data_IF_888225806599
#
_entry.id   IF_888225806599
#
_cell.length_a   1.000
_cell.length_b   1.000
_cell.length_c   1.000
_cell.angle_alpha   90.00
_cell.angle_beta   90.00
_cell.angle_gamma   90.00
#
_symmetry.space_group_name_H-M   'P 1'
#
loop_
_entity.id
_entity.type
_entity.pdbx_description
1 polymer ?
#
# COMPACT_ATOMS: atom_id res chain seq x y z
N UNK A 1 -11.65 -8.28 20.49
CA UNK A 1 -10.99 -10.08 19.83
C UNK A 1 -11.76 -9.91 18.03
N UNK A 2 -12.45 -9.23 17.74
CA UNK A 2 -13.32 -9.47 16.59
C UNK A 2 -12.81 -7.96 15.72
N UNK A 3 -12.43 -7.08 16.29
CA UNK A 3 -11.34 -6.06 15.77
C UNK A 3 -10.09 -6.71 15.13
N UNK A 4 -9.00 -7.12 15.81
CA UNK A 4 -8.47 -7.51 15.78
C UNK A 4 -8.05 -8.15 14.53
N UNK A 5 -8.97 -9.60 14.50
CA UNK A 5 -9.01 -10.63 13.54
C UNK A 5 -9.30 -9.73 12.12
N UNK A 6 -10.15 -9.09 12.46
CA UNK A 6 -10.55 -7.97 11.03
C UNK A 6 -9.59 -6.89 10.44
N UNK A 7 -8.71 -6.59 11.24
CA UNK A 7 -7.68 -6.25 10.90
C UNK A 7 -6.11 -6.64 10.59
N UNK A 8 -6.27 -7.96 10.89
CA UNK A 8 -4.91 -9.03 11.23
C UNK A 8 -5.40 -9.59 9.44
N UNK A 9 -6.69 -9.83 9.58
CA UNK A 9 -7.12 -11.41 7.96
C UNK A 9 -6.64 -11.96 8.19
N UNK A 10 -5.90 -12.69 7.07
CA UNK A 10 -4.98 -13.81 7.22
C UNK A 10 -3.54 -13.37 7.14
N UNK A 11 -2.84 -12.15 7.78
CA UNK A 11 -1.76 -11.62 7.55
C UNK A 11 -1.13 -12.41 8.96
N UNK A 12 0.45 -12.38 9.24
CA UNK A 12 1.07 -12.33 10.67
C UNK A 12 0.87 -11.33 11.13
N UNK A 13 1.54 -11.43 12.18
CA UNK A 13 1.91 -9.74 12.68
C UNK A 13 3.06 -9.46 12.56
N UNK A 14 4.13 -10.35 11.99
CA UNK A 14 5.37 -9.77 11.04
C UNK A 14 5.04 -9.09 9.50
N UNK A 15 4.12 -9.64 9.08
CA UNK A 15 3.89 -8.66 7.82
C UNK A 15 3.35 -7.17 8.05
N UNK A 16 2.40 -7.35 9.38
CA UNK A 16 2.14 -6.31 9.45
C UNK A 16 3.03 -4.95 10.12
N UNK A 17 3.65 -5.39 11.10
CA UNK A 17 4.67 -4.75 11.38
C UNK A 17 6.08 -4.33 10.33
N UNK A 18 6.22 -5.33 9.61
CA UNK A 18 7.01 -5.09 8.51
C UNK A 18 5.95 -3.52 8.17
N UNK A 19 4.72 -3.79 7.52
CA UNK A 19 4.04 -2.72 6.71
C UNK A 19 4.08 -1.75 7.07
N UNK A 20 4.05 -1.51 9.09
CA UNK A 20 3.57 -0.28 9.83
C UNK A 20 5.20 0.25 9.55
N UNK A 21 6.53 -0.73 9.39
CA UNK A 21 8.21 0.10 9.22
C UNK A 21 8.38 0.72 7.85
N UNK A 22 7.52 1.03 6.84
CA UNK A 22 7.56 1.46 5.83
C UNK A 22 7.54 3.28 5.84
N UNK A 23 8.18 3.31 5.13
CA UNK A 23 7.99 4.96 4.66
C UNK A 23 6.80 5.14 3.82
N UNK A 24 6.22 6.54 3.87
CA UNK A 24 4.93 7.25 2.81
C UNK A 24 5.47 6.48 1.52
N UNK A 25 6.85 6.45 0.79
CA UNK A 25 6.73 6.22 -0.80
C UNK A 25 6.78 5.06 -0.90
N UNK A 26 7.64 4.11 0.33
CA UNK A 26 7.34 2.68 -0.05
C UNK A 26 5.93 1.80 0.12
N UNK A 27 4.88 2.98 1.07
CA UNK A 27 3.65 2.64 0.95
C UNK A 27 2.84 2.99 -0.50
N UNK A 28 2.92 4.12 -0.77
CA UNK A 28 2.50 4.45 -1.96
C UNK A 28 2.84 3.97 -3.40
N UNK A 29 4.18 3.14 -3.34
CA UNK A 29 4.58 1.89 -4.56
C UNK A 29 3.56 0.80 -4.49
N UNK A 30 3.60 -0.02 -2.78
CA UNK A 30 2.79 -0.93 -2.84
C UNK A 30 1.25 -1.06 -3.47
N UNK A 31 0.51 0.57 -2.79
CA UNK A 31 -0.64 0.84 -3.15
C UNK A 31 -0.55 0.92 -5.16
N UNK A 32 0.06 1.32 -5.72
CA UNK A 32 -0.02 1.43 -7.01
C UNK A 32 0.51 0.25 -7.43
N UNK A 33 1.11 -1.03 -7.03
CA UNK A 33 1.12 -2.42 -7.65
C UNK A 33 -0.37 -2.91 -7.72
N UNK A 34 -1.12 -2.69 -6.41
CA UNK A 34 -1.79 -2.91 -5.39
C UNK A 34 -3.40 -2.45 -7.26
N UNK A 35 -2.87 -1.21 -6.58
CA UNK A 35 -3.87 -0.64 -8.12
C UNK A 35 -3.99 -1.30 -9.65
N UNK A 36 -2.63 -1.17 -9.93
CA UNK A 36 -2.08 -1.46 -11.17
C UNK A 36 -2.81 -3.18 -11.19
N UNK A 37 -2.84 -3.83 -10.35
CA UNK A 37 -3.52 -5.28 -10.32
C UNK A 37 -4.77 -5.39 -10.21
N UNK A 38 -5.56 -4.63 -10.03
CA UNK A 38 -6.83 -4.74 -10.00
C UNK A 38 -7.40 -3.88 -11.37
N UNK A 39 -6.71 -2.76 -11.38
CA UNK A 39 -7.33 -2.65 -13.18
C UNK A 39 -6.61 -3.72 -14.02
N UNK A 40 -6.20 -4.19 -13.98
CA UNK A 40 -5.49 -5.49 -15.04
C UNK A 40 -6.48 -6.46 -15.05
N UNK A 41 -6.79 -6.77 -13.74
CA UNK A 41 -7.55 -7.70 -13.40
C UNK A 41 -8.95 -7.21 -14.26
N UNK A 42 -9.22 -5.93 -14.19
CA UNK A 42 -10.75 -5.29 -14.77
C UNK A 42 -10.70 -5.32 -16.31
N UNK A 43 -9.37 -5.10 -16.67
CA UNK A 43 -9.05 -5.16 -18.46
C UNK A 43 -9.43 -6.45 -18.91
N UNK A 44 -9.09 -7.32 -18.17
CA UNK A 44 -8.83 -8.52 -18.35
C UNK A 44 -10.57 -9.46 -18.31
N UNK A 45 -11.64 -8.82 -17.40
CA UNK A 45 -12.56 -9.54 -17.24
C UNK A 45 -12.30 -10.23 -16.15
N UNK A 46 -11.03 -10.49 -15.24
CA UNK A 46 -11.03 -11.68 -14.22
C UNK A 46 -10.47 -10.95 -13.00
N UNK A 47 -11.95 -11.15 -12.55
CA UNK A 47 -11.33 -10.14 -11.09
C UNK A 47 -10.51 -10.62 -9.88
N UNK A 48 -10.91 -11.96 -10.13
CA UNK A 48 -10.66 -13.21 -9.14
C UNK A 48 -8.82 -12.95 -9.10
N UNK A 49 -8.16 -12.61 -10.25
CA UNK A 49 -7.10 -12.02 -10.34
C UNK A 49 -6.11 -10.99 -9.35
N UNK A 50 -7.10 -10.28 -8.91
CA UNK A 50 -6.50 -9.02 -7.96
C UNK A 50 -6.53 -9.94 -6.40
N UNK A 51 -7.09 -11.15 -6.15
CA UNK A 51 -7.34 -11.06 -4.97
C UNK A 51 -5.94 -12.07 -4.66
N UNK A 52 -5.20 -12.49 -5.65
CA UNK A 52 -4.00 -13.03 -5.27
C UNK A 52 -2.62 -11.98 -4.98
N UNK A 53 -2.97 -10.57 -5.34
CA UNK A 53 -2.36 -9.42 -4.83
C UNK A 53 -2.44 -9.07 -3.29
N UNK A 54 -2.24 -10.33 -2.87
CA UNK A 54 -2.20 -10.09 -1.09
C UNK A 54 -0.51 -9.69 -0.63
N UNK A 55 -0.99 -9.17 0.58
CA UNK A 55 -0.04 -8.37 1.03
C UNK A 55 1.58 -9.08 0.83
N UNK A 56 1.33 -10.74 1.10
CA UNK A 56 2.68 -11.42 0.65
C UNK A 56 2.99 -11.08 -0.06
N UNK A 57 2.23 -11.25 -1.24
CA UNK A 57 2.64 -10.82 -2.97
C UNK A 57 3.19 -9.83 -3.24
N UNK A 58 2.44 -8.51 -2.86
CA UNK A 58 3.10 -7.27 -2.90
C UNK A 58 4.02 -6.83 -2.14
N UNK A 59 4.77 -8.05 -0.93
CA UNK A 59 5.93 -7.44 -0.41
C UNK A 59 7.08 -8.30 -1.06
N UNK A 60 6.86 -9.52 -1.67
CA UNK A 60 7.80 -9.97 -2.80
C UNK A 60 7.79 -9.45 -3.88
N UNK A 61 6.63 -8.23 -4.62
CA UNK A 61 7.41 -7.99 -5.60
C UNK A 61 7.51 -6.74 -4.91
N UNK A 62 7.04 -5.97 -4.70
CA UNK A 62 8.43 -4.66 -3.97
C UNK A 62 9.52 -5.24 -3.86
N UNK A 63 10.17 -6.13 -2.75
CA UNK A 63 11.21 -6.95 -3.00
C UNK A 63 12.27 -6.83 -4.63
N UNK A 64 11.61 -7.41 -5.42
CA UNK A 64 12.18 -8.05 -6.68
C UNK A 64 12.11 -6.77 -7.46
N UNK A 65 11.52 -5.57 -7.16
CA UNK A 65 11.10 -4.83 -7.86
C UNK A 65 12.65 -3.60 -7.91
N UNK A 66 12.66 -3.42 -6.20
CA UNK A 66 13.59 -2.89 -6.02
C UNK A 66 14.74 -3.13 -5.78
N UNK A 67 15.13 -4.71 -5.66
CA UNK A 67 16.09 -5.51 -5.78
C UNK A 67 16.65 -5.00 -7.66
N UNK A 68 15.83 -5.20 -8.95
CA UNK A 68 16.06 -4.85 -9.63
C UNK A 68 16.54 -3.99 -10.28
N UNK A 69 16.25 -2.71 -9.48
CA UNK A 69 16.62 -1.47 -9.83
C UNK A 69 17.95 -1.19 -9.10
N UNK A 70 18.35 -1.68 -8.14
CA UNK A 70 19.37 -1.90 -7.58
C UNK A 70 20.64 -2.36 -7.97
N UNK A 71 20.16 -3.99 -9.32
CA UNK A 71 21.70 -4.32 -9.45
C UNK A 71 21.67 -3.68 -11.39
N UNK A 72 20.23 -3.14 -11.98
CA UNK A 72 20.57 -2.28 -13.01
C UNK A 72 21.15 -1.23 -12.99
N UNK A 73 21.04 -0.05 -12.00
CA UNK A 73 21.42 0.69 -12.56
C UNK A 73 23.42 0.65 -11.64
N UNK A 74 24.13 -0.17 -11.47
CA UNK A 74 25.66 -0.28 -11.42
C UNK A 74 25.92 -0.93 -12.55
N UNK A 75 25.01 -0.56 -13.68
CA UNK A 75 25.53 -1.10 -15.06
C UNK A 75 25.44 -0.10 -15.93
N UNK A 76 24.75 0.96 -16.09
CA UNK A 76 24.09 2.10 -16.74
C UNK A 76 24.28 3.47 -16.56
N UNK A 77 24.46 4.13 -15.84
CA UNK A 77 24.76 5.45 -15.59
C UNK A 77 24.97 6.04 -14.47
N UNK A 78 26.41 6.79 -14.37
CA UNK A 78 26.66 7.26 -12.64
C UNK A 78 26.19 8.75 -12.09
N UNK A 79 25.33 8.95 -13.10
CA UNK A 79 24.15 10.23 -12.48
C UNK A 79 23.07 9.52 -11.53
N UNK A 80 22.87 7.83 -11.54
CA UNK A 80 21.69 7.42 -10.64
C UNK A 80 22.65 7.36 -9.37
N UNK A 81 23.54 7.28 -9.25
CA UNK A 81 24.08 6.90 -7.86
C UNK A 81 24.07 7.15 -6.83
N UNK A 82 23.86 8.81 -6.78
CA UNK A 82 23.38 9.77 -5.34
C UNK A 82 21.45 9.39 -5.43
N UNK A 83 20.87 9.04 -5.85
CA UNK A 83 19.72 8.21 -6.08
C UNK A 83 19.40 7.06 -4.99
N UNK A 84 20.52 6.41 -5.70
CA UNK A 84 20.50 4.90 -5.04
C UNK A 84 21.00 4.93 -3.66
N UNK A 85 21.44 5.69 -3.21
CA UNK A 85 22.26 6.02 -1.94
C UNK A 85 21.04 5.93 -1.05
N UNK A 86 19.40 6.47 -1.46
CA UNK A 86 18.46 6.39 -0.70
C UNK A 86 17.90 4.45 -0.67
N UNK A 87 18.53 3.65 -1.66
CA UNK A 87 17.96 2.53 -1.45
C UNK A 87 18.65 1.46 -0.48
N UNK A 88 19.37 2.21 0.11
CA UNK A 88 20.06 1.27 1.57
C UNK A 88 19.08 1.12 2.71
N UNK A 89 18.32 2.31 2.87
CA UNK A 89 17.27 2.79 4.17
C UNK A 89 16.21 2.28 3.75
N UNK A 90 15.70 1.08 1.94
CA UNK A 90 14.63 0.97 1.83
C UNK A 90 14.00 -0.26 2.55
N UNK A 91 13.07 -0.34 3.12
CA UNK A 91 12.97 -1.36 4.41
C UNK A 91 11.31 -2.41 3.30
N UNK A 92 11.56 -1.99 2.23
CA UNK A 92 11.45 -2.98 0.86
C UNK A 92 12.52 -4.10 0.44
N UNK A 93 13.87 -3.62 0.69
CA UNK A 93 14.88 -4.42 1.04
C UNK A 93 14.93 -5.39 2.16
N UNK A 94 14.37 -4.78 2.99
CA UNK A 94 14.68 -6.19 4.34
C UNK A 94 14.75 -7.36 4.43
N UNK A 95 14.78 -8.27 4.07
CA UNK A 95 14.40 -9.70 4.08
C UNK A 95 14.35 -9.80 5.36
N UNK A 96 14.63 -9.20 6.56
CA UNK A 96 14.49 -9.38 8.08
C UNK A 96 13.99 -8.67 8.43
N UNK A 97 12.52 -9.14 9.28
CA UNK A 97 12.24 -7.88 10.70
C UNK A 97 12.66 -7.95 11.49
N UNK A 98 13.72 -7.32 11.65
CA UNK A 98 14.43 -7.23 13.04
C UNK A 98 12.66 -6.94 14.34
N UNK A 99 13.65 -7.87 15.23
CA UNK A 99 12.34 -8.30 16.16
C UNK A 99 11.90 -7.24 17.22
N UNK A 100 12.01 -5.83 16.51
CA UNK A 100 11.14 -4.87 17.24
C UNK A 100 9.56 -5.56 17.35
N UNK A 101 9.24 -5.91 18.18
CA UNK A 101 7.81 -6.23 18.61
C UNK A 101 7.22 -4.92 18.89
N UNK A 102 6.72 -4.82 17.90
CA UNK A 102 5.63 -3.66 17.66
C UNK A 102 4.37 -3.88 18.80
N UNK A 103 3.69 -3.27 19.56
CA UNK A 103 2.94 -3.40 19.99
C UNK A 103 1.49 -3.87 19.37
N UNK A 104 0.53 -4.62 19.08
CA UNK A 104 -0.36 -5.23 18.40
C UNK A 104 -1.65 -3.95 18.53
N UNK A 105 -1.28 -4.09 20.12
CA UNK A 105 -2.56 -3.45 20.92
C UNK A 105 -2.34 -2.21 20.49
N UNK A 106 -1.07 -1.45 20.27
CA UNK A 106 -1.03 -0.18 19.49
C UNK A 106 -1.35 0.27 18.45
N UNK A 107 -0.69 -0.60 17.79
CA UNK A 107 -1.13 -0.43 16.45
C UNK A 107 -2.96 -0.54 15.87
N UNK A 108 -3.43 -1.26 16.82
CA UNK A 108 -4.84 -1.94 16.71
C UNK A 108 -5.64 -0.38 17.28
N UNK A 109 -5.14 -0.33 18.21
CA UNK A 109 -6.07 1.24 18.94
C UNK A 109 -5.51 2.26 17.81
N UNK A 110 -4.72 2.99 17.33
CA UNK A 110 -4.30 3.50 16.54
C UNK A 110 -5.37 3.20 15.03
N UNK A 111 -5.48 2.42 14.55
CA UNK A 111 -6.67 1.85 13.59
C UNK A 111 -7.71 2.64 14.11
N UNK A 112 -8.09 1.70 15.14
CA UNK A 112 -9.57 2.20 15.53
C UNK A 112 -9.84 3.71 15.71
N UNK A 113 -9.25 4.47 16.44
CA UNK A 113 -8.95 5.59 16.73
C UNK A 113 -9.41 6.34 15.27
N UNK A 114 -8.41 5.82 14.45
CA UNK A 114 -8.63 6.50 13.05
C UNK A 114 -10.12 6.13 12.14
N UNK A 115 -10.44 5.01 12.32
CA UNK A 115 -12.11 4.51 12.02
C UNK A 115 -13.08 5.98 12.43
N UNK A 116 -13.14 5.95 13.86
CA UNK A 116 -13.65 6.76 14.75
C UNK A 116 -14.14 8.42 13.85
N UNK A 117 -12.36 8.63 13.62
CA UNK A 117 -12.12 10.01 13.22
C UNK A 117 -12.56 10.27 11.53
N UNK A 118 -12.74 9.29 11.01
CA UNK A 118 -13.60 8.90 9.54
C UNK A 118 -15.15 9.01 9.72
N UNK A 119 -15.55 8.38 11.03
CA UNK A 119 -17.10 8.57 10.74
C UNK A 119 -17.38 9.72 11.43
N UNK A 120 -16.63 10.83 11.92
CA UNK A 120 -17.16 12.30 12.55
C UNK A 120 -16.59 13.47 11.31
N UNK A 121 -15.89 12.72 10.73
CA UNK A 121 -16.38 13.67 8.90
C UNK A 121 -17.58 13.84 8.29
N UNK A 122 -18.29 14.55 7.90
CA UNK A 122 -19.58 14.25 7.44
C UNK A 122 -18.96 14.32 5.60
N UNK A 123 -19.49 13.59 4.78
CA UNK A 123 -18.89 13.35 3.83
C UNK A 123 -19.44 14.56 3.00
N UNK A 124 -18.04 14.74 2.32
CA UNK A 124 -17.85 16.39 1.54
C UNK A 124 -19.34 15.73 0.55
N UNK A 125 -20.17 16.33 0.31
CA UNK A 125 -21.57 16.56 -0.19
C UNK A 125 -20.29 16.92 -2.07
N UNK A 126 -20.28 16.06 -2.93
CA UNK A 126 -19.69 16.41 -3.98
C UNK A 126 -21.57 17.01 -4.91
N UNK A 127 -21.28 18.69 -4.79
CA UNK A 127 -22.45 19.37 -5.26
C UNK A 127 -22.45 18.89 -6.55
N UNK A 128 -23.47 17.89 -7.01
CA UNK A 128 -23.84 17.72 -8.62
C UNK A 128 -24.75 18.93 -8.97
N UNK A 129 -24.02 19.50 -9.89
CA UNK A 129 -24.58 21.04 -10.40
C UNK A 129 -26.08 19.96 -11.60
N UNK A 130 -26.94 20.37 -11.16
CA UNK A 130 -27.85 19.64 -11.74
C UNK A 130 -28.50 21.13 -12.90
N UNK A 131 -28.02 20.19 -14.28
CA UNK A 131 -28.23 21.49 -15.58
C UNK A 131 -29.55 21.21 -15.68
N UNK A 132 -30.56 22.51 -15.29
CA UNK A 132 -31.75 22.13 -15.86
C UNK A 132 -32.16 22.44 -17.27
N UNK A 133 -31.93 21.77 -17.90
CA UNK A 133 -32.39 21.81 -19.35
C UNK A 133 -33.51 22.72 -19.36
N UNK A 134 -33.25 23.69 -19.92
CA UNK A 134 -34.50 24.81 -20.28
C UNK A 134 -35.27 24.15 -21.89
N UNK A 135 -36.55 23.63 -21.80
CA UNK A 135 -37.79 23.66 -22.66
C UNK A 135 -37.93 24.65 -22.72
N UNK A 136 -37.63 25.65 -24.18
CA UNK A 136 -38.21 26.35 -24.83
C UNK A 136 -39.38 26.12 -25.35
N UNK A 137 -40.96 26.48 -25.61
CA UNK A 137 -41.78 26.29 -26.07
C UNK A 137 -41.77 27.69 -27.23
#
# INVERSE_FOLDING_TARGET
MEELSEVLKNNRTQDISWLCSLSEPELDLLISLKKLAIHRAEITDHYELADYFDLKLLRALGLVLMEYVRKKDTSLVPSAVHQLMGLDKCNLLKTHVDDTTIDIEEIVTGICKMKKKKKKRKPIRLRSKSLKRRRYK
#
